data_IF_532767489811
#
_entry.id   IF_532767489811
#
_cell.length_a   1.000
_cell.length_b   1.000
_cell.length_c   1.000
_cell.angle_alpha   90.00
_cell.angle_beta   90.00
_cell.angle_gamma   90.00
#
_symmetry.space_group_name_H-M   'P 1'
#
loop_
_entity.id
_entity.type
_entity.pdbx_description
1 polymer ?
#
# COMPACT_ATOMS: atom_id res chain seq x y z
N UNK A 1 39.24 -44.24 -3.22
CA UNK A 1 39.61 -43.48 -1.83
C UNK A 1 40.18 -42.15 -1.85
N UNK A 2 40.51 -41.20 -1.16
CA UNK A 2 40.77 -39.74 -0.45
C UNK A 2 39.89 -38.56 -1.87
N UNK A 3 40.10 -37.75 -1.17
CA UNK A 3 38.34 -36.89 -1.14
C UNK A 3 38.07 -35.38 -1.49
N UNK A 4 37.12 -35.40 -1.27
CA UNK A 4 36.53 -33.60 -1.90
C UNK A 4 37.11 -32.93 -1.16
N UNK A 5 37.53 -31.67 -1.15
CA UNK A 5 38.11 -30.53 -1.14
C UNK A 5 37.28 -29.06 -1.01
N UNK A 6 35.99 -28.85 -0.35
CA UNK A 6 35.91 -27.34 0.22
C UNK A 6 36.18 -26.09 -0.83
N UNK A 7 35.64 -25.51 -1.90
CA UNK A 7 36.23 -24.24 -1.94
C UNK A 7 35.00 -23.68 -1.24
N UNK A 8 35.03 -22.81 -0.48
CA UNK A 8 34.01 -21.28 -0.09
C UNK A 8 34.86 -20.40 -0.95
N UNK A 9 34.63 -19.34 -1.63
CA UNK A 9 34.78 -17.99 -1.78
C UNK A 9 33.64 -16.78 -1.94
N UNK A 10 33.67 -15.96 -0.58
CA UNK A 10 33.16 -15.42 -0.81
C UNK A 10 33.36 -13.83 -1.77
N UNK A 11 32.86 -13.33 -2.53
CA UNK A 11 33.17 -11.76 -3.00
C UNK A 11 32.00 -10.86 -2.80
N UNK A 12 32.25 -10.16 -1.95
CA UNK A 12 31.50 -8.95 -1.38
C UNK A 12 32.33 -7.91 -1.92
N UNK A 13 31.49 -7.34 -3.13
CA UNK A 13 31.98 -6.60 -3.52
C UNK A 13 31.03 -5.02 -3.04
N UNK A 14 32.10 -3.92 -2.70
CA UNK A 14 32.05 -2.91 -2.55
C UNK A 14 31.41 -2.06 -3.14
N UNK A 15 29.52 -1.38 -3.53
CA UNK A 15 29.77 -0.53 -4.15
C UNK A 15 29.53 0.79 -3.53
N UNK A 16 30.73 1.36 -4.02
CA UNK A 16 31.49 3.01 -4.00
C UNK A 16 30.16 3.62 -4.38
N UNK A 17 29.18 4.65 -3.33
CA UNK A 17 28.26 5.22 -3.62
C UNK A 17 29.16 6.38 -4.74
N UNK A 18 28.71 6.80 -6.21
CA UNK A 18 29.25 7.99 -6.73
C UNK A 18 28.32 8.83 -6.56
N UNK A 19 28.56 9.97 -6.06
CA UNK A 19 28.44 11.14 -5.77
C UNK A 19 27.79 11.71 -7.62
N UNK A 20 27.06 11.64 -8.31
CA UNK A 20 26.53 12.45 -9.31
C UNK A 20 26.00 13.63 -8.87
N UNK A 21 26.33 14.58 -8.93
CA UNK A 21 25.57 16.08 -9.01
C UNK A 21 24.77 16.18 -10.18
N UNK A 22 24.26 15.78 -10.31
CA UNK A 22 23.04 16.49 -11.55
C UNK A 22 21.61 16.60 -10.89
N UNK A 23 21.73 18.08 -11.58
CA UNK A 23 20.54 18.96 -11.68
C UNK A 23 19.35 17.93 -11.68
N UNK A 24 18.08 17.47 -10.37
CA UNK A 24 16.85 16.77 -11.14
C UNK A 24 16.26 17.33 -12.07
N UNK A 25 15.86 16.17 -12.90
CA UNK A 25 15.47 16.43 -14.41
C UNK A 25 13.88 16.47 -14.24
N UNK A 26 13.74 16.73 -13.29
CA UNK A 26 11.96 17.06 -12.45
C UNK A 26 11.54 18.19 -12.31
N UNK A 27 12.28 19.33 -12.57
CA UNK A 27 11.69 20.45 -12.38
C UNK A 27 10.74 21.40 -13.14
N UNK A 28 10.05 20.47 -14.15
CA UNK A 28 9.09 20.67 -15.01
C UNK A 28 8.24 19.30 -14.39
N UNK A 29 6.55 19.84 -13.90
CA UNK A 29 5.67 18.65 -13.67
C UNK A 29 4.99 18.16 -14.60
N UNK A 30 5.34 16.66 -14.54
CA UNK A 30 5.09 15.89 -15.50
C UNK A 30 3.71 15.92 -16.23
N UNK A 31 2.73 16.22 -15.81
CA UNK A 31 1.59 16.69 -16.09
C UNK A 31 0.78 17.88 -16.82
N UNK A 32 1.44 19.43 -16.09
CA UNK A 32 1.29 20.17 -16.12
C UNK A 32 1.79 20.92 -17.65
N UNK A 33 3.32 20.81 -16.71
CA UNK A 33 4.81 21.19 -18.11
C UNK A 33 4.94 22.63 -17.47
N UNK A 34 4.67 23.18 -16.08
CA UNK A 34 4.81 24.78 -15.61
C UNK A 34 6.10 23.99 -14.57
N UNK A 35 6.92 24.93 -15.14
CA UNK A 35 8.20 25.32 -13.75
C UNK A 35 7.68 25.81 -12.69
N UNK A 36 7.91 25.24 -11.32
CA UNK A 36 6.92 25.41 -10.45
C UNK A 36 7.24 26.80 -10.12
N UNK A 37 6.13 27.87 -10.47
CA UNK A 37 6.89 29.63 -9.95
C UNK A 37 6.50 29.80 -8.88
N UNK A 38 7.17 29.60 -7.63
CA UNK A 38 7.38 30.85 -6.87
C UNK A 38 6.24 31.16 -5.86
N UNK A 39 5.81 30.12 -5.41
CA UNK A 39 4.65 30.28 -4.43
C UNK A 39 5.37 30.13 -2.50
N UNK A 40 5.55 31.25 -2.45
CA UNK A 40 5.95 31.43 -0.87
C UNK A 40 5.85 30.39 0.49
N UNK A 41 5.10 29.33 -0.20
CA UNK A 41 4.52 28.26 0.66
C UNK A 41 5.07 27.63 1.38
N UNK A 42 4.91 26.67 2.74
CA UNK A 42 5.79 25.63 3.35
C UNK A 42 5.93 24.54 2.31
N UNK A 43 7.51 24.81 2.17
CA UNK A 43 7.90 23.24 1.16
C UNK A 43 8.41 22.54 2.06
N UNK A 44 7.50 20.85 1.16
CA UNK A 44 7.71 20.04 1.95
C UNK A 44 9.08 19.18 1.86
N UNK A 45 9.76 19.29 3.15
CA UNK A 45 11.17 18.39 3.49
C UNK A 45 11.06 17.24 3.41
N UNK A 46 10.19 16.59 3.63
CA UNK A 46 10.13 15.24 4.22
C UNK A 46 10.70 13.88 3.37
N UNK A 47 11.07 12.90 3.35
CA UNK A 47 11.27 11.75 2.65
C UNK A 47 10.65 10.84 1.41
N UNK A 48 10.54 10.11 0.73
CA UNK A 48 10.08 9.25 0.33
C UNK A 48 8.76 8.27 0.59
N UNK A 49 9.63 7.74 1.80
CA UNK A 49 9.03 6.70 2.98
C UNK A 49 8.02 7.48 3.75
N UNK A 50 7.83 8.46 3.79
CA UNK A 50 6.88 9.30 4.22
C UNK A 50 5.56 9.53 3.37
N UNK A 51 6.04 9.99 1.86
CA UNK A 51 5.21 10.01 1.11
C UNK A 51 4.37 8.68 0.95
N UNK A 52 5.60 7.45 0.39
CA UNK A 52 4.40 6.02 0.39
C UNK A 52 3.76 6.03 1.25
N UNK A 53 3.88 6.21 3.02
CA UNK A 53 3.35 5.95 4.27
C UNK A 53 1.45 7.04 3.91
N UNK A 54 1.94 8.06 3.73
CA UNK A 54 0.76 9.18 3.42
C UNK A 54 0.24 8.61 2.11
N UNK A 55 0.28 8.45 1.31
CA UNK A 55 -0.22 7.78 -0.40
C UNK A 55 -1.19 6.77 0.34
N UNK A 56 -0.61 5.60 0.92
CA UNK A 56 -1.24 4.65 1.05
C UNK A 56 -2.32 4.98 2.31
N UNK A 57 -2.17 5.60 3.16
CA UNK A 57 -3.55 5.70 4.00
C UNK A 57 -4.00 6.65 3.62
N UNK A 58 -3.93 7.51 2.69
CA UNK A 58 -5.21 8.49 2.12
C UNK A 58 -6.21 7.76 1.34
N UNK A 59 -5.03 6.62 0.67
CA UNK A 59 -6.19 5.76 -0.43
C UNK A 59 -7.28 4.81 0.66
N UNK A 60 -6.41 4.15 1.76
CA UNK A 60 -7.32 3.51 2.97
C UNK A 60 -8.50 4.41 3.65
N UNK A 61 -8.03 5.76 3.87
CA UNK A 61 -9.31 6.54 4.31
C UNK A 61 -10.07 7.61 3.60
N UNK A 62 -10.23 7.07 2.42
CA UNK A 62 -10.86 7.57 1.17
C UNK A 62 -10.64 9.35 0.53
N UNK A 63 -9.15 9.52 0.71
CA UNK A 63 -8.57 10.57 0.94
C UNK A 63 -8.42 11.47 -0.32
N UNK A 64 -9.38 11.13 -1.44
CA UNK A 64 -9.31 11.35 -2.99
C UNK A 64 -7.89 12.27 -3.24
N UNK A 65 -8.22 13.38 -3.29
CA UNK A 65 -7.48 14.85 -3.17
C UNK A 65 -6.28 14.90 -2.33
N UNK A 66 -5.52 14.30 -1.48
CA UNK A 66 -4.95 14.30 -0.91
C UNK A 66 -4.19 12.77 -1.21
N UNK A 67 -4.60 11.75 -1.43
CA UNK A 67 -3.77 10.49 -2.39
C UNK A 67 -3.26 10.58 -3.62
N UNK A 68 -4.07 12.11 -4.18
CA UNK A 68 -3.71 12.17 -5.78
C UNK A 68 -2.08 13.17 -5.47
N UNK A 69 -2.04 14.08 -4.78
CA UNK A 69 -1.22 15.18 -4.48
C UNK A 69 0.10 14.49 -3.78
N UNK A 70 0.03 13.79 -2.91
CA UNK A 70 0.97 12.58 -2.01
C UNK A 70 1.43 11.67 -3.30
N UNK A 71 0.98 11.48 -4.60
CA UNK A 71 0.96 10.25 -5.93
C UNK A 71 1.98 10.89 -6.77
N UNK A 72 1.28 12.44 -7.06
CA UNK A 72 1.85 13.02 -8.04
C UNK A 72 3.59 13.94 -7.42
N UNK A 73 3.71 13.78 -5.98
CA UNK A 73 4.66 14.09 -5.57
C UNK A 73 5.62 13.19 -5.49
N UNK A 74 5.45 11.81 -4.90
CA UNK A 74 6.27 11.05 -4.61
C UNK A 74 6.53 10.35 -6.50
N UNK A 75 5.82 10.40 -7.33
CA UNK A 75 6.01 10.06 -8.32
C UNK A 75 7.25 11.32 -9.31
N UNK A 76 7.40 12.61 -8.85
CA UNK A 76 8.58 13.61 -9.25
C UNK A 76 9.73 13.07 -8.04
N UNK A 77 9.41 12.89 -7.20
CA UNK A 77 10.58 12.58 -6.26
C UNK A 77 11.64 10.80 -6.87
N UNK A 78 10.53 9.82 -7.29
CA UNK A 78 10.63 8.48 -7.42
C UNK A 78 9.52 7.74 -8.41
N UNK A 79 9.35 7.65 -9.06
CA UNK A 79 8.71 7.23 -10.16
C UNK A 79 8.33 5.60 -9.98
N UNK A 80 9.71 5.11 -9.49
CA UNK A 80 10.02 3.48 -9.33
C UNK A 80 9.21 3.17 -8.14
N UNK A 81 9.80 3.98 -7.01
CA UNK A 81 8.53 3.81 -5.57
C UNK A 81 7.52 4.08 -5.87
N UNK A 82 6.82 4.69 -6.63
CA UNK A 82 5.66 5.25 -6.86
C UNK A 82 4.65 4.04 -7.85
N UNK A 83 5.41 3.34 -8.67
CA UNK A 83 4.74 2.34 -9.32
C UNK A 83 4.46 1.33 -8.49
N UNK A 84 5.79 0.86 -7.77
CA UNK A 84 5.59 -0.52 -6.70
C UNK A 84 5.02 -0.58 -5.48
N UNK A 85 4.51 1.01 -5.24
CA UNK A 85 3.77 1.02 -3.92
C UNK A 85 2.17 0.98 -4.71
N UNK A 86 1.85 1.84 -5.36
CA UNK A 86 0.90 1.97 -5.96
C UNK A 86 0.00 0.14 -6.82
N UNK A 87 0.71 -0.34 -7.06
CA UNK A 87 0.19 -1.51 -7.33
C UNK A 87 0.03 -2.69 -5.90
N UNK A 88 0.85 -2.40 -4.81
CA UNK A 88 0.45 -2.95 -3.10
C UNK A 88 -0.60 -2.38 -3.40
N UNK A 89 -1.13 -1.20 -3.27
CA UNK A 89 -1.85 -0.31 -2.55
C UNK A 89 -3.37 -1.04 -3.42
N UNK A 90 -3.39 -1.02 -4.39
CA UNK A 90 -4.01 -1.67 -5.24
C UNK A 90 -4.60 -3.23 -4.88
N UNK A 91 -3.95 -3.70 -3.98
CA UNK A 91 -4.59 -4.72 -3.32
C UNK A 91 -5.49 -5.22 -2.25
N UNK A 92 -3.87 -3.84 -1.11
CA UNK A 92 -3.84 -4.21 0.24
C UNK A 92 -5.11 -3.54 0.59
N UNK A 93 -5.36 -2.17 0.33
CA UNK A 93 -6.11 -1.21 1.03
C UNK A 93 -7.05 -0.72 -0.14
N UNK A 94 -7.48 -1.49 -1.39
CA UNK A 94 -8.59 -1.28 -2.25
C UNK A 94 -9.61 -2.41 -2.74
N UNK A 95 -9.78 -2.71 -3.44
CA UNK A 95 -10.21 -3.98 -4.56
C UNK A 95 -9.01 -3.28 -5.85
N UNK A 96 -9.33 -4.93 -6.32
CA UNK A 96 -8.32 -5.08 -7.26
C UNK A 96 -8.66 -4.14 -8.24
N UNK A 97 -7.72 -3.04 -8.96
CA UNK A 97 -7.91 -2.29 -10.08
C UNK A 97 -7.67 -2.91 -11.66
N UNK A 98 -8.88 -2.72 -12.32
CA UNK A 98 -8.59 -3.29 -13.59
C UNK A 98 -7.12 -3.01 -14.33
N UNK A 99 -6.78 -1.50 -13.96
CA UNK A 99 -5.37 -1.16 -14.65
C UNK A 99 -4.30 -1.53 -13.97
N UNK A 100 -4.42 -2.53 -12.64
CA UNK A 100 -3.19 -3.31 -12.40
C UNK A 100 -1.96 -3.29 -13.26
N UNK A 101 -2.36 -4.58 -14.84
CA UNK A 101 -1.37 -4.75 -15.50
C UNK A 101 -0.26 -3.55 -16.17
N UNK A 102 -1.39 -2.23 -16.48
CA UNK A 102 -1.01 -1.13 -16.91
C UNK A 102 0.33 -0.60 -16.07
N UNK A 103 -0.03 -0.42 -14.36
CA UNK A 103 0.85 -0.32 -13.18
C UNK A 103 2.50 -1.44 -13.04
N UNK A 104 2.14 -2.44 -13.35
CA UNK A 104 2.96 -3.54 -13.45
C UNK A 104 3.83 -3.57 -14.60
N UNK A 105 3.34 -2.83 -16.08
CA UNK A 105 3.76 -2.97 -17.07
C UNK A 105 4.80 -1.76 -17.13
N UNK A 106 4.14 -0.35 -16.77
CA UNK A 106 5.05 0.31 -16.25
C UNK A 106 6.32 0.46 -15.18
N UNK A 107 6.13 0.32 -14.23
CA UNK A 107 7.04 -0.63 -12.99
C UNK A 107 8.32 -1.08 -14.01
N UNK A 108 8.42 -2.09 -14.61
CA UNK A 108 8.61 -3.42 -15.25
C UNK A 108 9.70 -2.36 -16.22
N UNK A 109 8.85 -1.34 -16.99
CA UNK A 109 9.83 -0.85 -18.00
C UNK A 109 10.45 0.53 -17.16
N UNK A 110 10.06 1.10 -16.08
CA UNK A 110 10.78 2.29 -16.02
C UNK A 110 12.10 1.62 -14.91
N UNK A 111 11.95 0.16 -14.10
CA UNK A 111 13.50 -0.61 -14.17
C UNK A 111 14.28 -0.62 -15.62
N UNK A 112 13.95 -0.51 -16.98
CA UNK A 112 14.80 -0.45 -17.43
C UNK A 112 15.27 0.64 -18.66
N UNK A 113 14.87 2.06 -17.48
CA UNK A 113 15.21 3.42 -17.93
C UNK A 113 14.00 4.00 -18.60
N UNK A 114 13.07 3.26 -18.76
CA UNK A 114 11.91 4.09 -19.49
C UNK A 114 11.04 5.19 -18.21
N UNK A 115 10.92 5.89 -19.00
CA UNK A 115 10.95 7.61 -18.54
C UNK A 115 9.27 7.46 -18.51
N UNK A 116 8.43 8.03 -17.52
CA UNK A 116 6.60 8.01 -17.64
C UNK A 116 6.37 9.07 -18.32
N UNK A 117 6.08 8.98 -19.66
CA UNK A 117 5.48 10.59 -20.46
C UNK A 117 4.48 10.91 -19.41
N UNK A 118 3.48 11.85 -19.64
CA UNK A 118 2.15 13.06 -19.79
C UNK A 118 1.74 11.96 -19.35
N UNK A 119 1.25 11.21 -20.56
CA UNK A 119 0.12 10.45 -20.42
C UNK A 119 -0.11 9.42 -19.55
N UNK A 120 1.14 8.73 -19.64
CA UNK A 120 1.14 7.67 -18.04
C UNK A 120 1.28 8.15 -17.17
N UNK A 121 1.70 9.24 -16.74
CA UNK A 121 1.73 9.67 -15.40
C UNK A 121 0.41 10.03 -15.10
N UNK A 122 -0.87 10.30 -16.06
CA UNK A 122 -2.40 11.21 -15.82
C UNK A 122 -2.89 9.72 -15.78
N UNK A 123 -2.23 8.87 -16.69
CA UNK A 123 -3.31 7.61 -16.26
C UNK A 123 -3.20 6.81 -14.76
N UNK A 124 -1.46 7.05 -14.39
CA UNK A 124 -1.24 6.41 -12.95
C UNK A 124 -1.98 7.39 -11.75
N UNK A 125 -2.52 8.65 -12.09
CA UNK A 125 -2.97 9.76 -11.16
C UNK A 125 -4.10 9.07 -11.04
N UNK A 126 -4.99 8.98 -12.31
CA UNK A 126 -6.05 8.53 -11.67
C UNK A 126 -6.66 7.34 -11.58
N UNK A 127 -5.88 6.35 -11.60
CA UNK A 127 -5.41 4.72 -10.75
C UNK A 127 -5.84 5.30 -9.31
N UNK A 128 -5.03 5.93 -8.57
CA UNK A 128 -4.83 6.51 -7.20
C UNK A 128 -6.05 7.05 -6.70
N UNK A 129 -6.63 7.92 -7.93
CA UNK A 129 -8.20 8.60 -7.33
C UNK A 129 -8.92 7.80 -7.59
N UNK A 130 -9.13 6.63 -8.39
CA UNK A 130 -10.16 5.69 -8.49
C UNK A 130 -10.13 4.54 -7.18
N UNK A 131 -8.76 4.26 -6.94
CA UNK A 131 -8.66 3.90 -5.88
C UNK A 131 -8.88 4.50 -4.17
N UNK A 132 -8.84 5.75 -4.26
CA UNK A 132 -9.26 6.39 -2.98
C UNK A 132 -10.62 6.76 -2.85
N UNK A 133 -11.40 6.60 -4.59
CA UNK A 133 -12.81 6.95 -4.31
C UNK A 133 -13.89 5.79 -3.91
N UNK A 134 -12.94 4.57 -4.52
CA UNK A 134 -13.76 3.20 -4.40
C UNK A 134 -14.17 3.01 -3.00
N UNK A 135 -15.00 2.50 -2.30
CA UNK A 135 -15.86 2.12 -1.04
C UNK A 135 -15.35 0.48 -0.85
N UNK A 136 -14.91 -0.15 -1.59
CA UNK A 136 -14.61 -1.56 -2.01
C UNK A 136 -13.78 -2.11 -1.54
N UNK A 137 -13.47 -3.16 -0.24
CA UNK A 137 -11.58 -3.57 -0.27
C UNK A 137 -11.54 -5.48 -0.48
N UNK A 138 -10.73 -5.97 -0.42
CA UNK A 138 -10.48 -7.43 -0.50
C UNK A 138 -10.06 -7.58 0.68
N UNK A 139 -9.87 -9.13 1.04
CA UNK A 139 -9.09 -9.37 2.12
C UNK A 139 -7.68 -9.95 1.84
N UNK A 140 -6.51 -9.53 2.20
CA UNK A 140 -5.35 -10.36 2.25
C UNK A 140 -5.40 -11.66 2.60
N UNK A 141 -5.39 -12.80 1.75
CA UNK A 141 -5.64 -14.23 2.31
C UNK A 141 -3.92 -14.38 3.39
N UNK A 142 -4.28 -14.45 4.35
CA UNK A 142 -3.55 -15.54 5.14
C UNK A 142 -3.06 -16.58 4.16
N UNK A 143 -1.94 -16.36 4.82
CA UNK A 143 -1.27 -18.33 4.35
C UNK A 143 -2.06 -19.15 4.99
N UNK A 144 -2.53 -19.87 4.03
CA UNK A 144 -3.76 -21.12 4.56
C UNK A 144 -5.15 -21.15 4.26
N UNK A 145 -5.37 -19.97 3.41
CA UNK A 145 -6.77 -19.57 3.18
C UNK A 145 -7.37 -19.48 2.24
N UNK A 146 -6.07 -19.34 0.98
CA UNK A 146 -6.00 -19.64 -0.65
C UNK A 146 -5.59 -21.50 -0.50
N UNK A 147 -7.22 -21.82 -0.78
CA UNK A 147 -7.66 -23.24 -1.50
C UNK A 147 -6.40 -23.18 -2.26
N UNK A 148 -6.13 -24.56 -2.02
CA UNK A 148 -5.28 -24.71 -2.80
C UNK A 148 -5.88 -25.36 -4.88
N UNK A 149 -6.53 -24.96 -5.28
CA UNK A 149 -7.03 -24.92 -6.37
C UNK A 149 -5.70 -24.08 -6.89
N UNK A 150 -4.41 -24.84 -7.25
CA UNK A 150 -3.75 -24.99 -8.38
C UNK A 150 -4.66 -24.46 -9.45
N UNK A 151 -4.95 -23.77 -9.97
CA UNK A 151 -5.35 -23.04 -11.16
C UNK A 151 -4.37 -22.64 -11.75
N UNK A 152 -3.22 -23.05 -12.55
CA UNK A 152 -2.34 -23.29 -13.77
C UNK A 152 -2.68 -22.20 -14.12
N UNK A 153 -2.69 -20.91 -14.45
CA UNK A 153 -3.11 -20.37 -15.62
C UNK A 153 -1.96 -20.58 -16.95
N UNK A 154 -0.90 -21.27 -16.55
CA UNK A 154 -0.06 -21.39 -17.44
C UNK A 154 -0.65 -22.57 -18.31
N UNK A 155 -2.03 -23.21 -18.32
CA UNK A 155 -2.43 -24.33 -19.19
C UNK A 155 -3.36 -23.65 -20.02
N UNK A 156 -4.19 -22.28 -19.19
CA UNK A 156 -4.87 -21.61 -20.19
C UNK A 156 -4.69 -20.98 -21.20
N UNK A 157 -3.13 -20.18 -20.35
CA UNK A 157 -2.67 -19.07 -21.65
C UNK A 157 -1.73 -19.42 -22.56
N UNK A 158 -1.35 -20.93 -22.85
CA UNK A 158 -0.63 -21.22 -23.51
C UNK A 158 -1.26 -22.29 -24.54
N UNK A 159 -2.69 -22.72 -24.27
CA UNK A 159 -3.61 -23.25 -25.23
C UNK A 159 -4.04 -22.41 -26.10
N UNK A 160 -4.42 -21.35 -26.76
CA UNK A 160 -4.83 -20.90 -28.01
C UNK A 160 -3.85 -19.59 -28.46
N UNK A 161 -3.51 -19.77 -29.69
CA UNK A 161 -2.95 -18.47 -30.14
C UNK A 161 -3.29 -16.74 -30.34
N UNK A 162 -4.62 -16.78 -29.19
CA UNK A 162 -5.10 -15.85 -28.90
C UNK A 162 -4.46 -14.99 -27.98
N UNK A 163 -4.37 -13.41 -27.64
CA UNK A 163 -3.80 -12.68 -26.57
C UNK A 163 -4.73 -13.20 -25.45
N UNK A 164 -4.26 -13.17 -23.98
CA UNK A 164 -4.60 -13.78 -23.12
C UNK A 164 -5.74 -12.66 -22.56
N UNK A 165 -7.18 -13.54 -22.10
CA UNK A 165 -8.09 -12.37 -21.45
C UNK A 165 -7.52 -11.53 -20.83
N UNK A 166 -8.81 -10.67 -20.43
CA UNK A 166 -8.56 -9.57 -19.24
C UNK A 166 -8.16 -10.43 -17.92
N UNK A 167 -8.74 -11.46 -17.39
CA UNK A 167 -8.69 -11.97 -16.34
C UNK A 167 -7.53 -12.45 -16.11
N UNK A 168 -6.95 -13.22 -17.31
CA UNK A 168 -5.30 -14.24 -17.09
C UNK A 168 -4.44 -12.81 -17.08
N UNK A 169 -4.07 -11.43 -17.61
CA UNK A 169 -3.24 -10.60 -17.42
C UNK A 169 -3.18 -9.79 -16.52
N UNK A 170 -4.72 -10.00 -15.49
CA UNK A 170 -4.42 -9.38 -14.17
C UNK A 170 -4.02 -10.25 -13.32
N UNK A 171 -4.24 -11.57 -13.22
CA UNK A 171 -3.55 -12.70 -12.35
C UNK A 171 -2.07 -12.69 -12.98
N UNK A 172 -1.71 -12.32 -13.93
CA UNK A 172 -0.48 -12.22 -14.33
C UNK A 172 0.41 -11.31 -13.92
N UNK A 173 -0.03 -9.74 -13.70
CA UNK A 173 -0.01 -8.88 -13.40
C UNK A 173 0.44 -9.05 -11.26
N UNK A 174 -0.37 -9.57 -10.77
CA UNK A 174 0.07 -9.66 -9.92
C UNK A 174 0.86 -10.58 -9.54
N UNK A 175 1.33 -11.74 -10.29
CA UNK A 175 2.44 -12.68 -10.62
C UNK A 175 3.69 -12.31 -10.63
N UNK A 176 3.95 -11.26 -11.75
CA UNK A 176 5.25 -10.69 -12.30
C UNK A 176 4.88 -9.39 -11.29
N UNK A 177 4.81 -8.71 -10.96
CA UNK A 177 4.66 -8.06 -9.53
C UNK A 177 5.49 -8.65 -8.46
N UNK A 178 4.82 -10.01 -7.92
CA UNK A 178 5.51 -10.74 -7.24
C UNK A 178 7.30 -11.26 -7.52
N UNK A 179 6.88 -11.52 -8.55
CA UNK A 179 8.84 -11.71 -8.93
C UNK A 179 9.49 -10.99 -9.18
N UNK A 180 8.98 -9.56 -9.49
CA UNK A 180 9.46 -8.36 -9.48
C UNK A 180 10.10 -8.15 -8.57
N UNK A 181 10.16 -8.95 -6.99
CA UNK A 181 10.50 -8.85 -5.40
C UNK A 181 10.17 -7.60 -4.76
N UNK A 182 10.75 -7.40 -3.73
CA UNK A 182 9.86 -6.39 -2.40
C UNK A 182 10.29 -6.96 -1.08
N UNK A 183 9.76 -6.33 -0.09
CA UNK A 183 9.27 -7.20 1.11
C UNK A 183 8.87 -8.40 0.94
N UNK A 184 9.55 -9.71 2.32
CA UNK A 184 8.49 -10.48 1.86
C UNK A 184 7.60 -10.67 1.69
N UNK A 185 6.58 -10.02 2.99
CA UNK A 185 5.48 -9.87 3.30
C UNK A 185 4.37 -9.39 2.12
N UNK A 186 4.60 -8.31 1.21
CA UNK A 186 4.85 -7.65 -0.01
C UNK A 186 3.98 -8.92 -1.01
N UNK A 187 5.40 -9.83 -1.09
CA UNK A 187 5.23 -10.73 -2.25
C UNK A 187 4.78 -12.19 -1.72
N UNK A 188 4.30 -12.27 -0.70
CA UNK A 188 4.08 -13.28 0.08
C UNK A 188 1.84 -12.57 -0.26
N UNK A 189 1.97 -11.71 0.07
CA UNK A 189 0.57 -11.25 -0.13
C UNK A 189 -0.29 -11.17 -1.49
N UNK A 190 0.67 -10.68 -2.37
CA UNK A 190 0.88 -11.10 -3.99
C UNK A 190 0.32 -12.43 -4.44
N UNK A 191 1.32 -13.15 -4.15
CA UNK A 191 1.22 -14.28 -4.41
C UNK A 191 -0.75 -14.98 -3.86
N UNK A 192 -0.75 -14.72 -2.81
CA UNK A 192 -2.39 -15.07 -2.08
C UNK A 192 -3.11 -14.66 -2.88
N UNK A 193 -3.21 -12.95 -3.32
CA UNK A 193 -4.13 -12.69 -4.25
C UNK A 193 -4.20 -13.53 -5.75
N UNK A 194 -3.20 -13.66 -5.96
CA UNK A 194 -3.17 -13.75 -7.54
C UNK A 194 -3.81 -15.28 -7.67
N UNK A 195 -3.87 -16.22 -6.51
CA UNK A 195 -4.80 -17.21 -6.52
C UNK A 195 -5.64 -17.17 -6.10
N UNK A 196 -6.30 -16.21 -4.91
CA UNK A 196 -7.31 -15.50 -4.83
C UNK A 196 -8.14 -15.56 -6.06
N UNK A 197 -7.49 -14.28 -6.72
CA UNK A 197 -8.47 -13.90 -8.20
C UNK A 197 -8.20 -14.49 -9.16
N UNK A 198 -7.23 -15.07 -9.33
CA UNK A 198 -7.71 -16.48 -10.28
C UNK A 198 -8.82 -17.60 -9.89
N UNK A 199 -9.12 -17.69 -8.66
CA UNK A 199 -10.53 -18.72 -8.37
C UNK A 199 -11.58 -17.68 -8.82
N UNK A 200 -11.86 -16.98 -8.53
CA UNK A 200 -12.75 -15.65 -8.84
C UNK A 200 -13.13 -15.49 -10.48
N UNK A 201 -11.78 -15.52 -10.92
CA UNK A 201 -12.10 -14.87 -12.30
C UNK A 201 -12.44 -15.67 -13.26
N UNK A 202 -11.87 -17.24 -12.92
CA UNK A 202 -12.27 -18.47 -13.66
C UNK A 202 -13.30 -19.14 -13.33
N UNK A 203 -14.36 -18.41 -12.34
CA UNK A 203 -15.85 -19.17 -11.82
C UNK A 203 -15.42 -19.81 -10.74
N UNK A 204 -13.86 -20.52 -10.10
CA UNK A 204 -14.19 -21.79 -9.34
C UNK A 204 -14.99 -20.88 -7.27
N UNK A 205 -15.20 -19.51 -7.31
CA UNK A 205 -15.90 -19.23 -6.41
C UNK A 205 -16.64 -18.47 -6.56
N UNK A 206 -17.60 -18.90 -7.77
CA UNK A 206 -18.70 -18.31 -8.46
C UNK A 206 -18.70 -16.61 -8.61
N UNK A 207 -19.67 -16.43 -8.81
CA UNK A 207 -20.00 -14.54 -9.45
C UNK A 207 -19.75 -13.82 -8.43
N UNK A 208 -19.44 -12.62 -8.56
CA UNK A 208 -19.45 -11.71 -7.45
C UNK A 208 -20.81 -11.37 -6.38
N UNK A 209 -20.61 -10.98 -5.03
CA UNK A 209 -21.94 -11.01 -4.27
C UNK A 209 -22.32 -9.48 -4.99
N UNK A 210 -23.70 -9.04 -4.84
CA UNK A 210 -24.42 -7.64 -4.54
C UNK A 210 -23.92 -6.80 -3.80
N UNK A 211 -22.96 -5.64 -4.53
CA UNK A 211 -21.72 -4.65 -3.82
C UNK A 211 -23.59 -3.33 -3.71
N UNK A 212 -23.39 -2.97 -2.44
CA UNK A 212 -24.10 -1.95 -2.45
C UNK A 212 -23.85 -0.48 -3.08
N UNK A 213 -24.37 0.02 -3.85
CA UNK A 213 -23.89 1.63 -4.57
C UNK A 213 -23.13 0.96 -6.16
N UNK A 214 -23.31 -0.46 -6.30
CA UNK A 214 -22.78 -0.65 -7.72
C UNK A 214 -24.36 -1.73 -8.17
N UNK A 215 -24.04 -1.34 -9.81
CA UNK A 215 -24.72 -2.18 -10.63
C UNK A 215 -24.74 -3.99 -10.34
N UNK A 216 -25.71 -4.77 -10.79
CA UNK A 216 -25.56 -6.28 -10.31
C UNK A 216 -24.68 -6.37 -11.98
N UNK A 217 -23.35 -6.95 -11.12
CA UNK A 217 -22.15 -7.59 -11.99
C UNK A 217 -22.40 -9.21 -12.29
N UNK A 218 -22.60 -9.85 -13.71
CA UNK A 218 -22.35 -10.83 -14.06
C UNK A 218 -21.03 -11.50 -13.66
N UNK A 219 -20.24 -10.88 -13.68
CA UNK A 219 -18.75 -11.31 -13.51
C UNK A 219 -17.66 -10.52 -12.55
N UNK A 220 -17.13 -11.37 -11.97
CA UNK A 220 -15.78 -9.96 -11.20
C UNK A 220 -14.66 -9.29 -12.29
N UNK A 221 -14.66 -9.34 -13.20
CA UNK A 221 -14.67 -8.61 -14.45
C UNK A 221 -15.12 -6.98 -14.27
N UNK A 222 -16.13 -7.65 -14.61
CA UNK A 222 -17.56 -6.39 -14.70
C UNK A 222 -17.67 -5.25 -13.09
N UNK A 223 -17.71 -6.53 -12.23
CA UNK A 223 -17.41 -5.59 -10.73
C UNK A 223 -16.81 -4.60 -10.75
N UNK A 224 -15.14 -5.31 -11.11
CA UNK A 224 -13.69 -4.44 -10.81
C UNK A 224 -13.81 -3.09 -11.68
N UNK A 225 -14.60 -3.04 -12.91
CA UNK A 225 -14.66 -1.77 -13.58
C UNK A 225 -16.04 -1.17 -13.55
N UNK A 226 -16.76 -1.47 -13.06
CA UNK A 226 -18.14 -1.02 -12.27
C UNK A 226 -17.44 -0.19 -10.74
N UNK A 227 -16.59 -0.49 -10.38
CA UNK A 227 -15.65 0.12 -9.05
C UNK A 227 -14.85 1.49 -9.22
N UNK A 228 -14.28 0.68 -10.70
CA UNK A 228 -12.68 1.60 -11.17
C UNK A 228 -13.61 2.97 -11.59
N UNK A 229 -15.02 2.43 -12.56
CA UNK A 229 -15.65 3.24 -12.97
C UNK A 229 -16.26 4.63 -12.53
N UNK A 230 -16.44 4.98 -10.93
CA UNK A 230 -16.57 5.64 -10.39
C UNK A 230 -15.92 6.36 -10.33
N UNK A 231 -16.06 7.71 -11.24
CA UNK A 231 -14.83 8.68 -11.48
C UNK A 231 -15.19 9.94 -10.19
N UNK A 232 -13.81 10.22 -9.35
CA UNK A 232 -14.28 11.01 -8.71
C UNK A 232 -14.34 13.11 -9.19
N UNK A 233 -14.16 12.92 -10.53
CA UNK A 233 -14.47 14.52 -11.49
C UNK A 233 -12.81 14.81 -11.58
N UNK A 234 -12.79 16.13 -12.22
CA UNK A 234 -11.14 16.63 -12.11
C UNK A 234 -10.56 16.84 -10.67
N UNK A 235 -9.40 16.85 -10.23
CA UNK A 235 -8.96 17.16 -9.15
C UNK A 235 -9.11 18.53 -8.98
N UNK A 236 -9.79 18.67 -7.72
CA UNK A 236 -10.27 19.93 -7.40
C UNK A 236 -8.96 20.90 -6.73
N UNK A 237 -8.62 21.93 -7.09
CA UNK A 237 -7.53 22.94 -6.57
C UNK A 237 -6.13 22.57 -6.85
N UNK A 238 -5.22 23.48 -6.01
CA UNK A 238 -3.77 22.69 -6.85
C UNK A 238 -2.99 21.82 -5.88
N UNK A 239 -1.85 21.41 -7.09
CA UNK A 239 -1.21 20.44 -7.28
C UNK A 239 -0.11 20.20 -6.33
N UNK A 240 0.26 21.14 -5.48
CA UNK A 240 0.92 21.24 -4.37
C UNK A 240 0.55 20.57 -3.49
N UNK A 241 1.41 19.58 -2.67
CA UNK A 241 1.36 19.30 -1.62
C UNK A 241 1.26 20.11 -0.34
N UNK A 242 0.20 20.03 0.88
CA UNK A 242 0.09 20.87 1.56
C UNK A 242 0.23 19.43 3.03
N UNK A 243 0.31 20.54 4.34
CA UNK A 243 0.67 19.73 5.54
C UNK A 243 -0.82 19.14 5.79
N UNK A 244 -1.95 19.81 5.47
CA UNK A 244 -3.00 18.48 5.52
C UNK A 244 -3.56 17.45 4.92
N UNK A 245 -2.41 17.58 3.63
CA UNK A 245 -2.52 15.95 2.99
C UNK A 245 -1.80 14.77 3.38
N UNK A 246 -0.93 15.26 4.56
CA UNK A 246 -0.31 14.03 5.15
C UNK A 246 -0.79 13.56 6.29
N UNK A 247 -1.75 12.58 6.67
CA UNK A 247 -2.57 12.06 7.42
C UNK A 247 -1.53 11.94 8.79
N UNK A 248 -1.98 12.19 9.78
CA UNK A 248 -1.07 12.07 10.78
C UNK A 248 -0.65 10.19 11.18
N UNK A 249 -1.45 9.49 10.91
CA UNK A 249 -1.42 8.08 11.02
C UNK A 249 -0.12 8.05 10.12
N UNK A 250 -0.18 8.52 9.17
CA UNK A 250 1.19 8.21 8.18
C UNK A 250 2.53 8.58 8.75
N UNK A 251 2.77 9.14 9.88
CA UNK A 251 4.04 8.53 10.85
C UNK A 251 3.67 7.56 11.78
N UNK A 252 4.06 6.51 11.63
CA UNK A 252 4.26 5.49 11.99
C UNK A 252 5.82 5.25 12.43
N UNK A 253 5.66 3.65 13.24
CA UNK A 253 6.88 3.19 13.63
C UNK A 253 7.75 2.73 12.18
N UNK A 254 7.59 2.46 10.95
CA UNK A 254 8.17 2.22 9.46
C UNK A 254 8.50 3.64 9.03
N UNK A 255 8.30 4.84 9.56
CA UNK A 255 8.70 5.94 9.01
C UNK A 255 9.72 6.71 10.12
N UNK A 256 9.45 6.62 11.10
CA UNK A 256 9.73 7.31 12.46
C UNK A 256 10.17 6.43 13.79
N UNK A 257 10.87 7.31 14.75
CA UNK A 257 10.97 6.35 15.91
C UNK A 257 9.90 6.90 17.16
N UNK A 258 9.08 6.85 16.55
CA UNK A 258 7.30 7.33 17.27
C UNK A 258 7.68 6.77 18.24
N UNK A 259 7.53 5.34 18.38
CA UNK A 259 7.02 4.15 19.75
C UNK A 259 8.44 4.13 20.83
N UNK A 260 9.61 4.77 20.82
CA UNK A 260 10.59 4.98 21.96
C UNK A 260 9.79 6.45 22.13
N UNK A 261 9.87 7.22 21.28
CA UNK A 261 9.46 8.67 21.79
C UNK A 261 8.60 8.84 23.08
N UNK A 262 7.10 7.88 22.13
CA UNK A 262 6.00 7.65 23.10
C UNK A 262 6.34 6.68 24.27
N UNK A 263 6.90 5.76 24.35
CA UNK A 263 6.90 4.94 25.19
C UNK A 263 7.59 5.96 26.46
N UNK A 264 9.08 6.65 26.27
CA UNK A 264 9.30 7.43 27.16
C UNK A 264 8.51 8.47 27.93
N UNK A 265 7.30 8.99 26.90
CA UNK A 265 6.12 9.81 27.58
C UNK A 265 5.66 8.96 28.15
N UNK A 266 4.85 8.01 28.11
CA UNK A 266 3.58 7.62 28.47
C UNK A 266 3.89 6.31 29.87
N UNK A 267 5.34 6.25 29.56
CA UNK A 267 5.51 4.73 30.61
C UNK A 267 5.68 5.00 31.79
N UNK A 268 4.91 5.70 32.45
CA UNK A 268 4.30 5.63 34.18
C UNK A 268 2.85 5.64 33.78
N UNK A 269 2.00 5.72 32.66
CA UNK A 269 0.83 5.80 32.31
C UNK A 269 0.53 4.47 32.31
N UNK A 270 1.32 3.58 31.11
CA UNK A 270 1.26 2.93 30.21
C UNK A 270 1.81 1.21 30.99
N UNK A 271 2.91 1.34 31.62
CA UNK A 271 2.68 0.77 32.85
C UNK A 271 1.96 0.26 33.67
N UNK A 272 1.09 0.93 34.23
CA UNK A 272 0.04 1.02 35.33
C UNK A 272 -1.48 0.11 33.88
N UNK A 273 -1.55 0.79 32.99
CA UNK A 273 -1.88 0.07 32.10
C UNK A 273 -1.65 -1.39 31.87
N UNK A 274 -0.35 -1.73 31.56
CA UNK A 274 0.23 -2.63 31.13
C UNK A 274 0.09 -4.03 32.47
N UNK A 275 0.63 -3.28 32.97
CA UNK A 275 -0.47 -3.91 34.88
C UNK A 275 -0.99 -4.15 35.23
N UNK A 276 -2.19 -3.85 34.36
CA UNK A 276 -3.63 -3.88 34.98
C UNK A 276 -4.31 -4.95 34.07
N UNK A 277 -3.16 -5.09 32.45
CA UNK A 277 -3.96 -6.34 31.62
C UNK A 277 -2.72 -7.44 31.12
N UNK A 278 -3.02 -8.10 32.86
CA UNK A 278 -2.32 -9.23 32.93
C UNK A 278 -2.87 -10.48 31.65
N UNK A 279 -1.78 -10.83 30.75
CA UNK A 279 -1.93 -11.83 30.46
C UNK A 279 -0.84 -11.87 28.56
N UNK A 280 0.60 -11.98 29.12
CA UNK A 280 1.28 -13.17 28.18
C UNK A 280 2.43 -12.41 28.36
N UNK A 281 3.53 -13.04 29.88
CA UNK A 281 4.60 -13.25 30.27
C UNK A 281 5.21 -12.96 28.94
N UNK A 282 6.34 -11.75 28.83
CA UNK A 282 7.40 -12.07 27.97
C UNK A 282 7.49 -10.91 26.18
N UNK A 283 6.12 -10.55 26.14
CA UNK A 283 5.39 -9.65 25.27
C UNK A 283 6.14 -8.27 25.62
N UNK A 284 7.55 -7.77 24.71
CA UNK A 284 7.97 -6.34 24.69
C UNK A 284 7.29 -5.00 24.71
N UNK A 285 7.53 -4.19 25.44
CA UNK A 285 6.56 -2.98 25.44
C UNK A 285 6.36 -2.62 24.07
N UNK A 286 7.77 -2.01 23.46
CA UNK A 286 7.37 -1.74 22.40
C UNK A 286 6.81 -2.39 20.89
N UNK A 287 6.50 -3.77 21.08
CA UNK A 287 6.13 -4.53 19.87
C UNK A 287 4.74 -4.43 20.49
N UNK A 288 4.37 -4.30 21.80
CA UNK A 288 2.53 -4.23 22.04
C UNK A 288 2.16 -2.97 21.99
N UNK A 289 2.99 -2.01 21.38
CA UNK A 289 2.82 -0.15 21.08
C UNK A 289 2.85 -0.70 19.40
N UNK A 290 3.40 -1.19 18.82
CA UNK A 290 3.30 -1.41 17.49
C UNK A 290 2.42 -1.55 17.20
N UNK A 291 1.99 -2.87 18.08
CA UNK A 291 0.68 -3.56 17.46
C UNK A 291 -0.59 -2.86 17.64
N UNK A 292 -0.78 -2.20 18.86
CA UNK A 292 -1.66 -1.14 19.08
C UNK A 292 -1.54 -0.44 18.55
N UNK A 293 -0.96 0.67 17.75
CA UNK A 293 -0.36 1.70 17.05
C UNK A 293 -0.93 1.15 15.27
N UNK A 294 -0.81 -0.34 15.45
CA UNK A 294 -1.44 -0.60 13.76
C UNK A 294 -3.03 -0.59 13.83
N UNK A 295 -3.18 -1.68 14.93
CA UNK A 295 -4.65 -1.74 14.97
C UNK A 295 -5.66 -1.02 14.87
N UNK A 296 -5.36 0.58 15.77
CA UNK A 296 -5.83 0.95 16.08
C UNK A 296 -5.67 2.78 15.61
N UNK A 297 -4.91 2.63 14.59
CA UNK A 297 -4.98 4.09 13.82
C UNK A 297 -4.18 3.46 12.23
N UNK A 298 -3.10 2.90 13.00
CA UNK A 298 -2.69 2.61 10.81
C UNK A 298 -2.92 1.80 10.04
N UNK A 299 -4.19 1.05 10.56
CA UNK A 299 -4.76 -0.11 9.59
C UNK A 299 -6.42 0.02 9.50
N UNK A 300 -7.08 1.55 10.04
CA UNK A 300 -8.06 1.60 9.67
C UNK A 300 -8.32 1.95 8.78
N UNK A 301 -9.43 0.91 8.00
CA UNK A 301 -9.85 1.04 6.77
C UNK A 301 -11.44 1.04 6.84
N UNK A 302 -12.07 2.10 6.29
CA UNK A 302 -14.08 2.18 6.50
C UNK A 302 -14.56 1.62 5.25
N UNK A 303 -13.88 0.97 4.05
CA UNK A 303 -14.14 0.29 2.93
C UNK A 303 -15.50 -1.18 3.66
N UNK A 304 -16.62 -1.12 3.31
CA UNK A 304 -16.92 -2.52 2.96
C UNK A 304 -15.86 -3.43 2.37
N UNK A 305 -16.04 -4.81 3.02
CA UNK A 305 -15.53 -5.74 2.37
C UNK A 305 -16.33 -6.54 1.33
N UNK A 306 -15.76 -6.48 0.06
CA UNK A 306 -16.24 -7.37 -0.90
C UNK A 306 -17.07 -8.99 -0.59
N UNK A 307 -16.39 -9.56 0.56
CA UNK A 307 -16.79 -10.80 1.02
C UNK A 307 -16.77 -10.52 2.67
N UNK A 308 -17.75 -10.50 3.34
CA UNK A 308 -18.50 -10.46 4.70
C UNK A 308 -17.61 -11.22 5.77
N UNK A 309 -16.71 -11.07 6.73
CA UNK A 309 -15.51 -11.62 7.53
C UNK A 309 -16.31 -12.08 8.34
N UNK A 310 -16.11 -13.24 8.13
CA UNK A 310 -16.75 -14.50 9.27
C UNK A 310 -16.86 -14.49 10.83
N UNK A 311 -17.63 -15.14 11.60
CA UNK A 311 -17.77 -14.53 12.44
C UNK A 311 -16.83 -15.00 13.52
N UNK A 312 -15.97 -15.93 13.08
CA UNK A 312 -14.62 -16.15 13.63
C UNK A 312 -13.35 -15.60 13.70
N UNK A 313 -13.36 -14.61 12.51
CA UNK A 313 -12.30 -13.17 12.34
C UNK A 313 -12.59 -12.05 12.67
N UNK A 314 -14.20 -11.70 13.32
CA UNK A 314 -15.08 -10.89 13.86
C UNK A 314 -14.68 -11.01 15.14
N UNK A 315 -14.34 -11.99 15.56
CA UNK A 315 -14.49 -12.44 17.42
C UNK A 315 -12.95 -11.81 17.62
N UNK A 316 -12.38 -12.94 16.80
CA UNK A 316 -10.69 -12.60 17.39
C UNK A 316 -10.04 -11.11 17.09
N UNK A 317 -10.62 -10.19 15.88
CA UNK A 317 -10.13 -9.44 15.87
C UNK A 317 -10.75 -8.25 16.73
N UNK A 318 -11.68 -8.72 17.39
CA UNK A 318 -12.47 -8.00 18.56
C UNK A 318 -11.74 -8.27 19.84
N UNK A 319 -11.08 -9.83 20.28
CA UNK A 319 -10.11 -9.96 21.32
C UNK A 319 -9.02 -9.59 21.70
N UNK A 320 -8.35 -9.52 20.14
CA UNK A 320 -7.02 -8.55 19.96
C UNK A 320 -7.38 -6.84 20.43
N UNK A 321 -8.41 -6.22 19.68
CA UNK A 321 -8.69 -5.35 20.17
C UNK A 321 -8.86 -5.17 21.71
N UNK A 322 -9.90 -5.75 22.71
CA UNK A 322 -9.58 -5.41 23.65
C UNK A 322 -8.71 -5.48 24.52
N UNK A 323 -8.02 -6.73 24.32
CA UNK A 323 -6.49 -6.98 25.10
C UNK A 323 -5.55 -5.84 25.01
N UNK A 324 -5.83 -4.56 23.87
CA UNK A 324 -4.91 -3.38 23.82
C UNK A 324 -5.55 -1.75 23.55
N UNK A 325 -6.40 -2.05 24.05
CA UNK A 325 -7.41 -0.78 23.95
C UNK A 325 -6.98 0.24 25.38
N UNK A 326 -6.56 -0.56 26.10
CA UNK A 326 -6.53 0.26 27.46
C UNK A 326 -5.04 0.97 27.32
N UNK A 327 -3.79 0.59 26.37
CA UNK A 327 -2.73 0.84 25.88
C UNK A 327 -2.81 2.00 25.10
N UNK A 328 -3.47 1.44 24.18
CA UNK A 328 -3.79 2.52 23.17
C UNK A 328 -4.54 3.89 23.99
N UNK A 329 -5.24 3.96 24.45
CA UNK A 329 -6.23 4.84 25.37
C UNK A 329 -4.79 5.89 25.81
N UNK A 330 -4.02 5.37 26.62
CA UNK A 330 -2.97 6.21 27.58
C UNK A 330 -2.12 6.57 26.08
N UNK A 331 -1.53 6.07 25.22
CA UNK A 331 -0.70 6.37 24.15
C UNK A 331 -1.52 7.12 23.10
N UNK A 332 -2.30 7.50 22.87
CA UNK A 332 -2.87 8.19 21.70
C UNK A 332 -3.22 9.29 21.41
N UNK A 333 -3.19 10.25 22.66
CA UNK A 333 -3.16 11.85 22.71
C UNK A 333 -1.12 12.10 22.10
N UNK A 334 -0.79 11.27 23.37
CA UNK A 334 1.18 11.46 22.66
C UNK A 334 1.36 10.96 20.90
N UNK A 335 0.93 9.83 20.92
CA UNK A 335 1.40 9.38 19.94
C UNK A 335 0.74 10.76 18.43
N UNK A 336 -0.70 11.32 18.35
CA UNK A 336 -0.95 12.29 17.86
C UNK A 336 -0.10 13.59 17.75
N UNK A 337 -0.06 14.08 19.28
CA UNK A 337 0.90 15.17 19.46
C UNK A 337 2.84 15.19 18.82
N UNK A 338 3.29 13.75 18.94
CA UNK A 338 4.60 13.46 17.99
C UNK A 338 4.24 13.84 16.85
N UNK A 339 2.82 13.09 16.06
CA UNK A 339 3.16 12.84 14.90
C UNK A 339 3.09 14.21 14.11
N UNK A 340 1.80 15.06 14.48
CA UNK A 340 1.83 16.28 14.59
C UNK A 340 2.74 17.30 14.17
N UNK A 341 3.95 17.31 15.99
CA UNK A 341 5.48 17.75 15.61
C UNK A 341 6.00 17.65 14.72
N UNK A 342 6.32 15.96 14.39
CA UNK A 342 7.13 15.38 13.22
C UNK A 342 6.45 16.16 11.91
N UNK A 343 5.23 16.49 11.92
CA UNK A 343 4.85 17.05 10.29
C UNK A 343 5.05 18.45 10.18
N UNK A 344 5.12 19.46 11.54
CA UNK A 344 5.19 20.56 11.21
C UNK A 344 6.71 21.03 11.22
N UNK A 345 7.72 20.08 11.68
CA UNK A 345 9.39 20.14 10.83
C UNK A 345 9.65 19.94 9.25
N UNK A 346 8.85 19.38 9.10
CA UNK A 346 9.05 18.90 7.40
C UNK A 346 8.16 19.96 6.37
N UNK A 347 6.95 20.77 6.52
CA UNK A 347 6.28 21.87 5.88
C UNK A 347 7.35 22.76 5.95
N UNK A 348 7.96 23.67 7.27
CA UNK A 348 8.67 24.71 7.06
C UNK A 348 7.57 25.67 8.39
#
# INVERSE_FOLDING_TARGET
MAPQSSCKSKAYRSSKKLKTSEGSAYDVCPVCGELGSGGGGPRFTGGAALLKSALQKNVRLGRVEQAHRCALRLMQMDASEFLRRTAIICLEDALLHPALPLLVWLMAAAAKGYKLGRHHARACLAIVRQLAAGHLQDRCPRGGDAASAAVRPDEEVAAGEGRPGEAATLVMAMRLRAAFGGMPGDVHMLKGFSSLWAARLFGALGPPPVCAGLPYCGTWVDLLWAAAGQDPGAPAGSAELRPGDIPTSAVDFHVSDIVPAVLATCLPAAAAAAAAAAAAPGTDPEERLRRAMWLFKSSVNRRAWVTPLSEAEAAARGQERGGLALLWRAAAEPTEAWAAAYLRKRFG
#
